data_IF_042712096175
#
_entry.id   IF_042712096175
#
_cell.length_a   1.000
_cell.length_b   1.000
_cell.length_c   1.000
_cell.angle_alpha   90.00
_cell.angle_beta   90.00
_cell.angle_gamma   90.00
#
_symmetry.space_group_name_H-M   'P 1'
#
loop_
_entity.id
_entity.type
_entity.pdbx_description
1 polymer ?
#
# COMPACT_ATOMS: atom_id res chain seq x y z
N UNK A 1 12.93 -12.45 2.08
CA UNK A 1 13.47 -11.15 2.30
C UNK A 1 12.24 -10.19 3.33
N UNK A 2 12.64 -9.92 4.63
CA UNK A 2 11.07 -9.67 5.34
C UNK A 2 11.29 -8.61 5.34
N UNK A 3 10.11 -7.54 4.96
CA UNK A 3 10.26 -6.25 5.02
C UNK A 3 10.14 -5.64 6.59
N UNK A 4 9.55 -6.57 7.64
CA UNK A 4 10.46 -5.99 8.84
C UNK A 4 11.74 -5.38 9.43
N UNK A 5 12.47 -6.63 8.33
CA UNK A 5 13.91 -5.69 8.91
C UNK A 5 14.48 -4.97 7.86
N UNK A 6 14.05 -4.44 7.16
CA UNK A 6 14.46 -2.94 6.39
C UNK A 6 13.65 -2.10 6.15
N UNK A 7 13.59 -0.88 7.23
CA UNK A 7 12.37 0.17 7.14
C UNK A 7 12.26 0.90 5.93
N UNK A 8 13.23 1.01 4.93
CA UNK A 8 13.17 1.73 3.57
C UNK A 8 12.27 0.61 2.67
N UNK A 9 12.60 -0.97 3.02
CA UNK A 9 11.46 -1.89 2.27
C UNK A 9 10.36 -1.88 2.55
N UNK A 10 10.21 -1.29 4.19
CA UNK A 10 8.30 -1.67 4.70
C UNK A 10 8.21 0.05 4.10
N UNK A 11 8.62 1.41 3.94
CA UNK A 11 8.10 2.28 3.16
C UNK A 11 7.70 1.67 1.78
N UNK A 12 8.54 1.37 0.74
CA UNK A 12 8.30 1.13 -0.19
C UNK A 12 6.74 -0.10 -0.55
N UNK A 13 6.93 -0.68 0.19
CA UNK A 13 5.82 -1.81 0.13
C UNK A 13 4.62 -1.45 0.61
N UNK A 14 4.34 -0.06 1.69
CA UNK A 14 2.75 0.56 2.15
C UNK A 14 2.74 1.69 1.00
N UNK A 15 3.97 1.70 -0.13
CA UNK A 15 3.51 3.14 -0.82
C UNK A 15 3.03 2.19 -1.84
N UNK A 16 3.24 1.03 -2.77
CA UNK A 16 2.83 0.48 -3.49
C UNK A 16 1.53 -0.32 -2.78
N UNK A 17 1.15 -0.59 -1.73
CA UNK A 17 -0.22 -0.92 -1.40
C UNK A 17 -0.82 0.19 -1.56
N UNK A 18 -0.63 1.47 -1.02
CA UNK A 18 -1.91 2.28 -1.08
C UNK A 18 -1.78 2.69 -2.45
N UNK A 19 -0.65 2.83 -3.26
CA UNK A 19 -1.64 2.89 -4.79
C UNK A 19 -2.16 2.18 -5.56
N UNK A 20 -1.64 0.63 -4.99
CA UNK A 20 -2.55 -0.39 -5.51
C UNK A 20 -4.13 -0.45 -5.11
N UNK A 21 -4.07 0.27 -3.73
CA UNK A 21 -5.27 0.18 -2.96
C UNK A 21 -6.24 1.33 -4.41
N UNK A 22 -5.54 2.52 -4.24
CA UNK A 22 -6.21 3.78 -4.79
C UNK A 22 -6.75 3.43 -6.16
N UNK A 23 -5.59 2.84 -7.39
CA UNK A 23 -5.82 2.37 -8.45
C UNK A 23 -6.96 1.46 -8.63
N UNK A 24 -7.24 0.68 -7.55
CA UNK A 24 -8.33 -0.67 -7.64
C UNK A 24 -9.37 -0.05 -6.96
N UNK A 25 -9.64 1.02 -6.42
CA UNK A 25 -10.96 1.59 -6.44
C UNK A 25 -11.14 2.52 -7.37
N UNK A 26 -10.56 3.28 -8.15
CA UNK A 26 -10.82 3.92 -9.12
C UNK A 26 -11.07 3.19 -10.36
N UNK A 27 -10.43 2.20 -10.66
CA UNK A 27 -11.24 1.55 -11.78
C UNK A 27 -12.62 0.83 -11.28
N UNK A 28 -12.54 0.28 -10.28
CA UNK A 28 -13.74 -0.41 -9.88
C UNK A 28 -14.71 1.00 -9.63
N UNK A 29 -14.90 1.80 -9.25
CA UNK A 29 -15.47 3.21 -9.64
C UNK A 29 -16.19 3.20 -10.93
N UNK A 30 -15.13 3.76 -11.65
CA UNK A 30 -15.13 4.03 -13.47
C UNK A 30 -15.89 2.96 -13.83
N UNK A 31 -15.49 1.27 -13.76
CA UNK A 31 -16.60 0.44 -14.12
C UNK A 31 -18.09 0.69 -13.73
N UNK A 32 -17.98 0.66 -12.79
CA UNK A 32 -19.48 0.74 -12.25
C UNK A 32 -19.97 1.59 -12.33
N UNK A 33 -20.03 2.89 -12.67
CA UNK A 33 -20.51 4.13 -13.30
C UNK A 33 -20.77 4.47 -14.71
N UNK A 34 -19.76 3.29 -15.29
CA UNK A 34 -19.90 2.92 -16.96
C UNK A 34 -21.20 1.99 -16.96
N UNK A 35 -20.96 0.89 -16.28
CA UNK A 35 -21.99 0.20 -16.59
C UNK A 35 -23.47 -0.02 -16.27
N UNK A 36 -23.29 1.12 -15.44
CA UNK A 36 -24.84 1.41 -14.54
C UNK A 36 -25.35 2.55 -15.67
N UNK A 37 -24.45 3.19 -16.75
CA UNK A 37 -25.29 3.75 -17.65
C UNK A 37 -26.23 3.31 -18.05
N UNK A 38 -27.54 3.87 -18.90
CA UNK A 38 -28.44 2.90 -19.47
C UNK A 38 -28.12 2.58 -20.97
N UNK A 39 -27.51 3.63 -21.43
CA UNK A 39 -27.08 3.25 -23.14
C UNK A 39 -26.08 1.97 -23.18
N UNK A 40 -25.09 2.07 -22.14
CA UNK A 40 -24.57 0.82 -21.58
C UNK A 40 -25.04 -0.69 -20.74
N UNK A 41 -26.05 -0.22 -20.32
CA UNK A 41 -26.96 -1.42 -19.76
C UNK A 41 -27.96 -2.27 -20.65
N UNK A 42 -28.65 -1.48 -21.76
CA UNK A 42 -29.65 -1.75 -22.52
C UNK A 42 -28.90 -1.99 -23.73
N UNK A 43 -28.77 -3.44 -24.27
CA UNK A 43 -27.89 -3.07 -25.61
C UNK A 43 -28.92 -4.00 -27.12
N UNK A 44 -29.37 -2.66 -27.52
CA UNK A 44 -30.27 -3.18 -29.18
C UNK A 44 -29.84 -4.43 -29.83
N UNK A 45 -30.13 -5.06 -29.44
CA UNK A 45 -30.01 -6.43 -30.71
C UNK A 45 -30.56 -6.55 -31.76
N UNK A 46 -30.52 -7.69 -33.14
CA UNK A 46 -31.21 -7.95 -33.75
C UNK A 46 -32.87 -7.78 -33.85
N UNK A 47 -33.48 -8.62 -32.73
CA UNK A 47 -34.45 -8.06 -32.24
C UNK A 47 -34.53 -8.39 -30.53
N UNK A 48 -34.94 -6.88 -30.43
CA UNK A 48 -35.48 -6.51 -29.14
C UNK A 48 -34.14 -5.91 -28.55
N UNK A 49 -34.71 -5.39 -27.11
CA UNK A 49 -33.55 -4.90 -26.52
C UNK A 49 -32.90 -6.29 -25.20
N UNK A 50 -31.47 -6.40 -25.00
CA UNK A 50 -31.30 -7.17 -23.98
C UNK A 50 -29.92 -6.34 -22.61
N UNK A 51 -30.75 -6.80 -21.78
CA UNK A 51 -30.27 -6.11 -20.71
C UNK A 51 -28.54 -7.16 -19.56
N UNK A 52 -27.72 -5.97 -20.34
CA UNK A 52 -26.33 -6.64 -19.48
C UNK A 52 -26.38 -6.39 -18.45
N UNK A 53 -25.50 -7.56 -17.66
CA UNK A 53 -25.88 -7.99 -16.14
C UNK A 53 -24.11 -7.74 -15.72
N UNK A 54 -23.66 -7.29 -14.89
CA UNK A 54 -22.18 -7.09 -14.35
C UNK A 54 -21.40 -8.45 -14.08
N UNK A 55 -20.69 -8.83 -14.69
CA UNK A 55 -20.30 -10.09 -15.14
C UNK A 55 -19.39 -10.51 -13.22
N UNK A 56 -18.83 -12.03 -12.93
CA UNK A 56 -18.76 -12.63 -12.05
C UNK A 56 -17.00 -11.75 -11.77
N UNK A 57 -16.19 -11.37 -12.48
CA UNK A 57 -14.80 -10.50 -12.72
C UNK A 57 -14.68 -9.30 -11.49
N UNK A 58 -15.83 -8.46 -11.56
CA UNK A 58 -16.10 -7.33 -10.65
C UNK A 58 -16.50 -8.03 -9.53
N UNK A 59 -17.23 -8.59 -9.06
CA UNK A 59 -17.11 -8.99 -7.65
C UNK A 59 -16.15 -9.52 -7.36
N UNK A 60 -15.18 -10.52 -7.75
CA UNK A 60 -13.80 -10.28 -7.61
C UNK A 60 -13.12 -9.61 -7.09
N UNK A 61 -12.93 -8.47 -8.12
CA UNK A 61 -12.11 -7.60 -8.66
C UNK A 61 -12.39 -6.39 -6.95
N UNK A 62 -14.00 -6.59 -6.90
CA UNK A 62 -14.45 -5.22 -5.57
C UNK A 62 -13.90 -6.13 -4.13
N UNK A 63 -13.71 -7.21 -4.24
CA UNK A 63 -13.22 -8.48 -3.34
C UNK A 63 -11.81 -7.93 -3.21
N UNK A 64 -11.19 -7.96 -4.07
CA UNK A 64 -9.35 -8.20 -4.31
C UNK A 64 -9.20 -6.31 -3.58
N UNK A 65 -9.89 -5.49 -4.45
CA UNK A 65 -9.81 -4.42 -3.56
C UNK A 65 -9.96 -4.13 -2.05
N UNK A 66 -10.30 -4.79 -1.94
CA UNK A 66 -11.08 -4.39 -0.11
C UNK A 66 -10.03 -5.66 0.46
N UNK A 67 -9.38 -6.86 0.35
CA UNK A 67 -8.06 -7.42 0.56
C UNK A 67 -6.62 -6.40 0.25
N UNK A 68 -6.69 -5.24 -0.76
CA UNK A 68 -5.46 -4.69 -1.23
C UNK A 68 -5.63 -3.29 -0.04
N UNK A 69 -6.79 -3.08 0.58
CA UNK A 69 -6.71 -2.04 1.24
C UNK A 69 -6.36 -2.41 2.54
N UNK A 70 -7.03 -3.65 3.02
CA UNK A 70 -6.25 -4.34 4.57
C UNK A 70 -4.75 -4.53 4.21
N UNK A 71 -4.61 -4.91 3.63
CA UNK A 71 -2.68 -5.26 3.01
C UNK A 71 -2.34 -3.80 3.33
N UNK A 72 -2.49 -2.86 2.78
CA UNK A 72 -2.19 -1.24 3.31
C UNK A 72 -1.96 -1.11 4.58
N UNK A 73 -3.44 -1.52 5.12
CA UNK A 73 -3.56 -0.71 6.80
C UNK A 73 -2.16 -1.87 7.49
N UNK A 74 -1.84 -3.15 7.14
CA UNK A 74 -1.10 -4.01 7.71
C UNK A 74 0.16 -3.90 7.50
N UNK A 75 0.32 -2.75 5.91
CA UNK A 75 1.66 -2.21 5.46
C UNK A 75 2.24 -1.37 6.57
N UNK A 76 0.80 -0.44 6.82
CA UNK A 76 1.19 0.90 7.65
C UNK A 76 1.76 0.53 9.21
N UNK A 77 0.74 -0.41 9.46
CA UNK A 77 1.20 -0.34 10.64
C UNK A 77 2.59 -1.10 10.98
N UNK A 78 2.72 -2.17 10.02
CA UNK A 78 4.33 -2.90 10.68
C UNK A 78 5.52 -2.03 9.61
N UNK A 79 5.22 -0.56 9.31
CA UNK A 79 6.25 0.58 9.03
C UNK A 79 6.26 1.43 9.92
N UNK A 80 4.94 1.95 10.34
CA UNK A 80 5.32 2.29 11.97
C UNK A 80 6.38 1.82 13.24
N UNK A 81 6.23 0.49 13.05
CA UNK A 81 6.70 -0.03 14.19
C UNK A 81 8.24 -0.24 13.61
N UNK A 82 8.40 -0.16 12.44
CA UNK A 82 9.76 -0.47 11.76
C UNK A 82 10.60 1.01 12.01
N UNK A 83 10.12 1.79 11.78
CA UNK A 83 10.31 3.54 12.14
C UNK A 83 10.20 3.96 13.99
N UNK A 84 9.58 3.03 14.69
CA UNK A 84 9.81 3.88 15.48
C UNK A 84 10.63 3.03 16.48
N UNK A 85 10.82 1.62 16.27
CA UNK A 85 11.95 0.66 17.08
C UNK A 85 13.44 1.18 16.58
N UNK A 86 13.71 1.48 15.41
CA UNK A 86 14.72 2.55 14.74
C UNK A 86 15.81 3.74 15.71
N UNK A 87 14.27 4.21 16.49
CA UNK A 87 14.57 5.68 17.08
C UNK A 87 14.80 5.37 18.57
N UNK A 88 14.52 4.24 19.41
CA UNK A 88 15.09 3.17 20.22
C UNK A 88 16.85 3.05 20.20
N UNK A 89 17.22 2.58 18.94
CA UNK A 89 18.34 1.30 18.44
C UNK A 89 19.28 2.57 18.49
N UNK A 90 18.96 4.20 17.70
CA UNK A 90 20.02 5.22 17.25
C UNK A 90 19.91 5.95 18.42
N UNK A 91 19.69 5.81 19.61
CA UNK A 91 20.02 6.80 20.79
C UNK A 91 21.09 6.71 21.52
N UNK A 92 20.86 4.23 21.95
CA UNK A 92 22.32 3.39 22.20
C UNK A 92 23.49 3.94 21.42
N UNK A 93 23.01 4.04 20.08
CA UNK A 93 24.50 4.74 19.24
C UNK A 93 25.23 5.80 19.22
N UNK A 94 24.73 6.79 19.57
CA UNK A 94 25.01 8.29 19.83
C UNK A 94 25.69 8.26 20.90
N UNK A 95 25.90 7.83 21.94
CA UNK A 95 26.25 7.79 23.08
C UNK A 95 27.80 6.89 23.00
N UNK A 96 27.88 6.19 22.20
CA UNK A 96 29.21 5.42 21.77
C UNK A 96 29.93 6.43 21.16
N UNK A 97 29.50 7.06 20.17
CA UNK A 97 30.48 7.89 18.93
C UNK A 97 31.00 9.35 19.97
N UNK A 98 30.79 9.63 20.65
CA UNK A 98 31.13 11.03 21.60
C UNK A 98 32.25 10.54 22.24
N UNK A 99 32.72 9.24 22.53
CA UNK A 99 33.94 8.87 23.22
C UNK A 99 35.53 8.38 22.99
N UNK A 100 35.23 8.73 21.46
CA UNK A 100 36.29 8.41 20.36
C UNK A 100 37.57 9.76 20.12
N UNK A 101 36.63 10.64 20.87
CA UNK A 101 37.76 12.04 20.34
C UNK A 101 38.37 12.53 21.60
N UNK A 102 38.47 12.49 22.79
CA UNK A 102 39.61 12.62 23.55
C UNK A 102 40.65 11.94 23.90
N UNK A 103 41.89 11.66 22.86
CA UNK A 103 42.75 11.09 22.88
C UNK A 103 43.84 12.75 22.76
N UNK A 104 44.17 12.73 23.72
CA UNK A 104 45.16 13.73 24.62
C UNK A 104 46.34 13.59 24.46
N UNK A 105 47.21 14.01 23.63
CA UNK A 105 48.33 13.75 22.82
C UNK A 105 49.06 14.67 24.06
N UNK A 106 48.94 13.81 25.33
CA UNK A 106 50.16 14.07 26.21
C UNK A 106 51.03 13.63 26.51
N UNK A 107 52.92 13.73 26.02
CA UNK A 107 53.97 13.52 25.61
C UNK A 107 54.86 12.85 24.55
N UNK A 108 55.56 14.00 24.27
CA UNK A 108 57.58 14.28 24.64
C UNK A 108 57.76 15.87 23.84
#
# INVERSE_FOLDING_TARGET
MCSCCYGSLSLVFTAITLLTTFLSAVAEGIFFFYSHRADNRFIKGIVGTYEQRVGLAFFLQMAAAFFHFLSFLVAMVSTYFSFASSKDSQENYSLQRSSRTNVTNIGR
#
